data_IF_988901234047
#
_entry.id   IF_988901234047
#
_cell.length_a   1.000
_cell.length_b   1.000
_cell.length_c   1.000
_cell.angle_alpha   90.00
_cell.angle_beta   90.00
_cell.angle_gamma   90.00
#
_symmetry.space_group_name_H-M   'P 1'
#
loop_
_entity.id
_entity.type
_entity.pdbx_description
1 polymer ?
#
# COMPACT_ATOMS: atom_id res chain seq x y z
N UNK A 1 39.38 -25.07 8.95
CA UNK A 1 40.38 -25.71 9.39
C UNK A 1 40.75 -25.30 10.88
N UNK A 2 40.52 -25.11 11.71
CA UNK A 2 40.95 -25.37 13.15
C UNK A 2 40.12 -23.90 13.70
N UNK A 3 39.05 -24.66 14.32
CA UNK A 3 38.44 -23.73 15.39
C UNK A 3 39.01 -23.46 16.69
N UNK A 4 38.87 -22.75 17.65
CA UNK A 4 39.19 -22.40 19.24
C UNK A 4 37.55 -22.15 19.38
N UNK A 5 36.99 -22.46 20.67
CA UNK A 5 35.59 -22.57 21.31
C UNK A 5 35.46 -21.67 22.14
N UNK A 6 34.35 -20.82 21.76
CA UNK A 6 33.54 -19.85 22.69
C UNK A 6 33.02 -20.53 24.22
N UNK A 7 33.25 -20.02 25.11
CA UNK A 7 32.77 -20.59 26.94
C UNK A 7 30.82 -20.23 26.62
N UNK A 8 30.47 -20.80 27.23
CA UNK A 8 28.90 -21.23 27.98
C UNK A 8 28.49 -19.89 28.72
N UNK A 9 27.53 -19.01 27.83
CA UNK A 9 26.67 -18.39 29.02
C UNK A 9 26.21 -18.96 29.62
N UNK A 10 26.09 -18.20 30.48
CA UNK A 10 24.11 -18.75 32.13
C UNK A 10 23.05 -18.36 31.62
N UNK A 11 22.21 -18.89 31.48
CA UNK A 11 20.72 -18.47 31.86
C UNK A 11 20.17 -16.73 32.21
N UNK A 12 19.35 -16.51 31.47
CA UNK A 12 18.48 -15.11 31.82
C UNK A 12 18.03 -14.93 33.36
N UNK A 13 17.70 -14.37 34.40
CA UNK A 13 16.95 -14.44 35.32
C UNK A 13 15.55 -13.73 35.09
N UNK A 14 14.37 -14.27 35.97
CA UNK A 14 12.91 -14.23 35.82
C UNK A 14 12.98 -12.33 36.50
N UNK A 15 12.60 -11.52 35.72
CA UNK A 15 12.16 -10.07 36.14
C UNK A 15 10.51 -10.33 36.59
N UNK A 16 10.10 -10.15 38.01
CA UNK A 16 9.26 -10.30 38.44
C UNK A 16 8.58 -8.72 38.54
N UNK A 17 7.45 -8.37 37.58
CA UNK A 17 7.34 -6.81 37.89
C UNK A 17 6.26 -6.57 38.35
N UNK A 18 6.00 -6.06 39.88
CA UNK A 18 5.09 -5.44 40.65
C UNK A 18 4.49 -4.03 40.02
N UNK A 19 2.72 -3.99 39.93
CA UNK A 19 2.88 -2.68 39.74
C UNK A 19 2.08 -1.69 40.87
N UNK A 20 2.16 -0.98 40.53
CA UNK A 20 1.85 0.35 41.43
C UNK A 20 0.10 0.61 41.58
N UNK A 21 -0.64 0.69 42.20
CA UNK A 21 -1.66 1.29 42.41
C UNK A 21 -1.98 2.49 42.26
N UNK A 22 -2.90 2.91 41.86
CA UNK A 22 -2.66 5.01 41.37
C UNK A 22 -3.94 5.19 41.44
N UNK A 23 -4.68 5.27 42.96
CA UNK A 23 -6.30 5.91 42.78
C UNK A 23 -6.77 7.35 42.65
N UNK A 24 -7.77 8.30 42.99
CA UNK A 24 -7.77 9.75 42.96
C UNK A 24 -8.50 10.51 41.83
N UNK A 25 -9.14 11.50 41.94
CA UNK A 25 -10.71 11.32 41.95
C UNK A 25 -11.59 11.92 40.83
N UNK A 26 -12.74 11.99 41.11
CA UNK A 26 -13.59 12.30 39.78
C UNK A 26 -13.54 14.12 40.33
N UNK A 27 -13.85 15.12 39.89
CA UNK A 27 -15.38 15.95 39.87
C UNK A 27 -16.19 16.44 38.44
N UNK A 28 -17.06 16.54 38.54
CA UNK A 28 -18.61 17.21 38.42
C UNK A 28 -18.54 18.16 36.98
N UNK A 29 -19.67 17.83 36.61
CA UNK A 29 -20.06 18.42 35.74
C UNK A 29 -20.58 20.27 35.70
N UNK A 30 -20.53 20.97 34.45
CA UNK A 30 -21.76 22.22 34.24
C UNK A 30 -21.41 22.46 32.53
N UNK A 31 -22.21 22.26 31.92
CA UNK A 31 -22.29 22.52 30.42
C UNK A 31 -21.84 23.82 29.96
N UNK A 32 -21.22 24.20 28.50
CA UNK A 32 -21.24 25.23 28.29
C UNK A 32 -21.63 25.11 26.71
N UNK A 33 -22.73 25.94 26.10
CA UNK A 33 -23.34 25.76 24.68
C UNK A 33 -22.56 26.61 23.64
N UNK A 34 -22.74 26.05 22.41
CA UNK A 34 -22.39 26.80 20.78
C UNK A 34 -20.73 26.08 20.35
N UNK A 35 -20.79 26.10 19.19
CA UNK A 35 -21.61 26.48 18.21
C UNK A 35 -21.51 25.29 17.19
N UNK A 36 -23.05 25.40 16.25
CA UNK A 36 -23.11 24.83 14.98
C UNK A 36 -22.32 24.32 14.01
N UNK A 37 -22.03 23.66 13.40
CA UNK A 37 -21.06 23.23 12.02
C UNK A 37 -20.28 22.28 12.09
N UNK A 38 -20.58 20.84 11.68
CA UNK A 38 -20.21 20.24 10.92
C UNK A 38 -21.36 18.85 10.54
N UNK A 39 -21.39 18.81 9.14
CA UNK A 39 -22.66 18.06 8.85
C UNK A 39 -22.11 16.14 9.01
N UNK A 40 -22.61 15.82 9.72
CA UNK A 40 -22.83 14.03 10.26
C UNK A 40 -23.54 13.48 9.01
N UNK A 41 -22.19 12.88 7.94
CA UNK A 41 -22.79 11.97 7.00
C UNK A 41 -23.51 10.80 7.84
N UNK A 42 -25.03 10.62 7.81
CA UNK A 42 -25.66 9.72 8.33
C UNK A 42 -25.61 8.71 7.10
N UNK A 43 -25.08 7.42 7.28
CA UNK A 43 -25.48 6.06 6.90
C UNK A 43 -26.66 5.49 6.84
N UNK A 44 -27.31 5.78 6.05
CA UNK A 44 -28.52 5.57 5.89
C UNK A 44 -28.90 4.14 6.65
N UNK A 45 -29.63 4.02 7.71
CA UNK A 45 -30.63 2.79 7.80
C UNK A 45 -31.60 2.54 7.08
N UNK A 46 -31.45 1.13 7.04
CA UNK A 46 -32.16 0.34 5.75
C UNK A 46 -33.16 0.08 6.37
N UNK A 47 -34.19 1.29 6.21
CA UNK A 47 -35.34 1.10 6.88
C UNK A 47 -36.58 -0.08 5.43
N UNK A 48 -36.60 -1.01 5.71
CA UNK A 48 -37.61 -1.65 5.09
C UNK A 48 -38.29 -1.35 3.91
N UNK A 49 -37.61 -1.98 2.89
CA UNK A 49 -38.21 -2.03 1.20
C UNK A 49 -38.86 -3.53 1.76
N UNK A 50 -40.47 -3.40 1.22
CA UNK A 50 -41.12 -4.77 1.05
C UNK A 50 -40.80 -5.59 -0.21
N UNK A 51 -40.85 -6.87 -0.05
CA UNK A 51 -40.32 -7.28 -1.30
C UNK A 51 -41.73 -7.13 -2.40
N UNK A 52 -41.43 -7.33 -3.49
CA UNK A 52 -42.44 -7.42 -4.66
C UNK A 52 -42.01 -8.76 -5.02
N UNK A 53 -43.42 -9.80 -5.43
CA UNK A 53 -43.45 -10.90 -5.02
C UNK A 53 -43.02 -11.49 -6.30
N UNK A 54 -41.24 -12.50 -6.39
CA UNK A 54 -41.05 -12.71 -6.75
C UNK A 54 -41.39 -14.49 -7.55
N UNK A 55 -41.28 -15.16 -8.43
CA UNK A 55 -42.02 -16.67 -8.60
C UNK A 55 -41.04 -17.54 -7.96
N UNK A 56 -42.01 -18.21 -6.90
CA UNK A 56 -41.59 -19.20 -6.71
C UNK A 56 -40.23 -20.33 -6.78
N UNK A 57 -39.49 -19.49 -6.36
CA UNK A 57 -37.56 -20.61 -5.95
C UNK A 57 -38.38 -21.35 -4.56
N UNK A 58 -38.81 -23.14 -4.60
CA UNK A 58 -38.97 -23.58 -4.15
C UNK A 58 -38.25 -23.55 -2.67
N UNK A 59 -38.83 -23.05 -1.60
CA UNK A 59 -37.79 -22.95 -0.53
C UNK A 59 -37.43 -24.61 0.22
N UNK A 60 -37.22 -24.97 0.07
CA UNK A 60 -36.07 -26.26 0.44
C UNK A 60 -36.13 -26.22 2.35
N UNK A 61 -36.91 -25.98 2.67
CA UNK A 61 -37.25 -26.24 4.33
C UNK A 61 -36.60 -27.10 4.88
N UNK A 62 -35.28 -27.97 5.00
CA UNK A 62 -34.98 -28.88 5.33
C UNK A 62 -34.12 -27.94 6.75
N UNK A 63 -34.07 -28.98 7.63
CA UNK A 63 -33.51 -28.50 8.91
C UNK A 63 -32.08 -28.58 8.62
N UNK A 64 -31.38 -27.10 8.81
CA UNK A 64 -29.60 -27.11 8.70
C UNK A 64 -29.01 -27.91 9.21
N UNK A 65 -28.74 -29.11 8.67
CA UNK A 65 -27.54 -29.72 9.78
C UNK A 65 -26.14 -29.63 8.88
N UNK A 66 -25.66 -28.30 9.32
CA UNK A 66 -24.02 -28.13 8.96
C UNK A 66 -23.47 -28.49 8.01
N UNK A 67 -24.32 -28.90 6.71
CA UNK A 67 -24.08 -28.98 5.23
C UNK A 67 -24.79 -28.15 4.20
N UNK A 68 -24.78 -27.77 3.32
CA UNK A 68 -23.65 -27.74 2.31
C UNK A 68 -23.24 -26.12 1.97
N UNK A 69 -22.59 -25.29 2.23
CA UNK A 69 -22.00 -24.31 1.49
C UNK A 69 -21.81 -24.65 0.49
N UNK A 70 -22.14 -24.26 -0.56
CA UNK A 70 -21.11 -24.75 -2.04
C UNK A 70 -19.85 -24.10 -2.43
N UNK A 71 -18.82 -24.91 -2.76
CA UNK A 71 -17.45 -24.75 -2.41
C UNK A 71 -17.54 -23.85 -3.90
N UNK A 72 -16.88 -22.17 -3.32
CA UNK A 72 -15.36 -22.43 -2.50
C UNK A 72 -15.99 -22.32 -0.99
N UNK A 73 -17.33 -21.47 -0.98
CA UNK A 73 -17.96 -21.05 -0.03
C UNK A 73 -17.65 -21.77 1.82
N UNK A 74 -17.50 -21.67 2.40
CA UNK A 74 -17.47 -22.18 3.88
C UNK A 74 -18.06 -21.68 4.68
N UNK A 75 -18.58 -23.02 5.71
CA UNK A 75 -19.64 -22.76 6.50
C UNK A 75 -19.48 -21.71 7.87
N UNK A 76 -20.04 -21.15 8.29
CA UNK A 76 -19.75 -19.83 9.34
C UNK A 76 -19.87 -20.71 10.98
N UNK A 77 -18.91 -21.29 10.82
CA UNK A 77 -19.12 -22.39 12.22
C UNK A 77 -19.06 -21.52 13.35
N UNK A 78 -18.66 -19.95 13.24
CA UNK A 78 -18.46 -19.06 14.76
C UNK A 78 -19.96 -17.85 14.40
N UNK A 79 -20.70 -17.95 13.65
CA UNK A 79 -21.92 -17.45 13.47
C UNK A 79 -21.61 -15.80 13.46
N UNK A 80 -20.61 -15.43 12.67
CA UNK A 80 -19.57 -14.26 12.16
C UNK A 80 -20.66 -13.41 11.65
N UNK A 81 -20.92 -12.35 12.15
CA UNK A 81 -21.74 -11.05 11.09
C UNK A 81 -20.66 -10.66 10.52
N UNK A 82 -20.15 -10.53 9.68
CA UNK A 82 -18.91 -10.00 8.53
C UNK A 82 -19.05 -10.08 7.11
N UNK A 83 -18.68 -8.60 7.02
CA UNK A 83 -18.95 -8.60 5.12
C UNK A 83 -18.60 -9.97 4.38
N UNK A 84 -17.51 -10.75 4.84
CA UNK A 84 -17.16 -12.01 4.51
C UNK A 84 -18.06 -12.99 4.29
N UNK A 85 -19.48 -12.79 5.60
CA UNK A 85 -20.00 -13.99 6.25
C UNK A 85 -21.68 -13.38 6.11
N UNK A 86 -22.56 -14.64 4.92
CA UNK A 86 -23.79 -14.14 4.89
C UNK A 86 -24.80 -15.30 5.21
N UNK A 87 -25.06 -15.52 6.49
CA UNK A 87 -26.12 -16.29 6.78
C UNK A 87 -24.94 -17.34 7.27
N UNK A 88 -25.37 -18.79 6.67
CA UNK A 88 -24.92 -20.32 7.36
C UNK A 88 -23.20 -20.33 6.46
N UNK A 89 -22.59 -19.12 5.66
CA UNK A 89 -21.73 -19.48 4.56
C UNK A 89 -20.79 -17.92 4.45
N UNK A 90 -19.41 -18.72 4.51
CA UNK A 90 -18.60 -17.15 4.84
C UNK A 90 -17.73 -17.49 2.83
N UNK A 91 -17.01 -15.98 3.14
CA UNK A 91 -15.92 -16.42 1.93
C UNK A 91 -14.58 -16.42 2.74
N UNK A 92 -13.82 -17.38 2.12
CA UNK A 92 -12.41 -17.40 2.48
C UNK A 92 -11.50 -16.42 2.65
N UNK A 93 -11.00 -16.59 3.23
CA UNK A 93 -9.74 -15.13 3.47
C UNK A 93 -8.93 -15.93 2.43
N UNK A 94 -8.07 -14.64 1.73
CA UNK A 94 -8.44 -13.11 1.32
C UNK A 94 -9.72 -13.61 0.85
N UNK A 95 -10.71 -12.58 0.81
CA UNK A 95 -12.46 -12.99 -0.32
C UNK A 95 -11.67 -12.57 -1.86
N UNK A 96 -11.01 -11.35 -2.34
CA UNK A 96 -10.23 -11.69 -3.74
C UNK A 96 -9.99 -12.94 -4.20
N UNK A 97 -9.42 -14.09 -3.50
CA UNK A 97 -9.03 -15.42 -4.00
C UNK A 97 -9.80 -16.02 -4.81
N UNK A 98 -10.77 -15.70 -4.26
CA UNK A 98 -12.47 -16.57 -4.73
C UNK A 98 -12.77 -16.09 -5.95
N UNK A 99 -12.51 -14.72 -6.29
CA UNK A 99 -13.03 -14.04 -7.67
C UNK A 99 -12.39 -14.73 -8.96
N UNK A 100 -10.68 -15.11 -8.76
CA UNK A 100 -10.23 -15.34 -9.40
C UNK A 100 -9.84 -16.77 -10.22
N UNK A 101 -8.55 -17.34 -10.87
CA UNK A 101 -8.12 -19.14 -11.45
C UNK A 101 -7.31 -18.99 -10.08
N UNK A 102 -7.43 -20.52 -9.63
CA UNK A 102 -6.93 -20.93 -8.35
C UNK A 102 -5.69 -20.79 -8.83
N UNK A 103 -4.94 -20.20 -7.82
CA UNK A 103 -3.34 -20.02 -7.73
C UNK A 103 -2.59 -19.19 -8.48
N UNK A 104 -4.31 -18.22 -9.72
CA UNK A 104 -3.50 -17.44 -10.36
C UNK A 104 -3.28 -15.58 -9.93
N UNK A 105 -3.81 -15.44 -8.50
CA UNK A 105 -3.03 -14.48 -7.55
C UNK A 105 -1.88 -14.68 -6.75
N UNK A 106 -1.73 -16.22 -6.41
CA UNK A 106 -0.53 -16.30 -5.64
C UNK A 106 0.86 -16.68 -6.44
N UNK A 107 0.50 -16.94 -7.65
CA UNK A 107 1.36 -17.20 -8.36
C UNK A 107 1.90 -15.47 -9.02
N UNK A 108 1.14 -14.38 -9.25
CA UNK A 108 1.41 -13.38 -8.87
C UNK A 108 2.24 -12.75 -7.99
N UNK A 109 1.86 -12.79 -6.57
CA UNK A 109 2.50 -12.16 -5.60
C UNK A 109 3.80 -13.15 -5.16
N UNK A 110 3.94 -14.26 -5.44
CA UNK A 110 5.28 -15.06 -5.44
C UNK A 110 6.14 -14.57 -6.23
N UNK A 111 6.17 -14.26 -7.76
CA UNK A 111 6.49 -13.13 -8.55
C UNK A 111 6.90 -11.87 -8.18
N UNK A 112 6.31 -11.32 -7.47
CA UNK A 112 6.59 -9.72 -7.70
C UNK A 112 6.85 -9.59 -6.24
N UNK A 113 7.22 -10.77 -5.61
CA UNK A 113 7.59 -10.37 -4.15
C UNK A 113 9.30 -11.05 -4.58
N UNK A 114 9.23 -12.08 -5.22
CA UNK A 114 10.97 -12.30 -6.03
C UNK A 114 11.65 -11.39 -6.74
N UNK A 115 10.99 -10.63 -7.35
CA UNK A 115 11.15 -9.40 -8.31
C UNK A 115 12.00 -8.04 -7.55
N UNK A 116 10.72 -7.71 -6.25
CA UNK A 116 10.94 -6.93 -5.05
C UNK A 116 12.43 -7.57 -4.01
N UNK A 117 12.78 -8.92 -3.89
CA UNK A 117 14.12 -9.13 -3.52
C UNK A 117 14.87 -8.92 -3.94
N UNK A 118 15.24 -9.13 -5.22
CA UNK A 118 16.16 -8.74 -6.74
C UNK A 118 16.37 -7.22 -6.27
N UNK A 119 15.21 -6.44 -6.65
CA UNK A 119 15.15 -5.28 -6.85
C UNK A 119 15.87 -4.54 -5.01
N UNK A 120 15.24 -5.28 -3.93
CA UNK A 120 15.91 -4.91 -2.49
C UNK A 120 17.82 -4.96 -2.61
N UNK A 121 18.48 -6.28 -2.91
CA UNK A 121 19.69 -6.56 -3.14
C UNK A 121 20.37 -5.56 -4.04
N UNK A 122 19.78 -4.86 -5.19
CA UNK A 122 20.45 -4.45 -6.38
C UNK A 122 20.51 -2.58 -5.55
N UNK A 123 19.18 -2.23 -4.87
CA UNK A 123 19.35 -1.25 -4.56
C UNK A 123 20.52 -1.51 -3.38
N UNK A 124 20.85 -2.25 -2.20
CA UNK A 124 21.54 -2.44 -1.30
C UNK A 124 23.01 -1.85 -2.08
N UNK A 125 23.20 -3.05 -3.12
CA UNK A 125 24.48 -2.70 -3.43
C UNK A 125 24.86 -1.35 -4.30
N UNK A 126 23.89 -0.70 -4.77
CA UNK A 126 23.99 0.47 -4.81
C UNK A 126 24.27 1.39 -3.32
N UNK A 127 23.42 1.28 -2.75
CA UNK A 127 23.91 1.72 -1.19
C UNK A 127 25.61 1.94 -0.43
N UNK A 128 25.63 0.45 -0.85
CA UNK A 128 26.93 0.27 -0.23
C UNK A 128 28.35 0.84 -1.07
N UNK A 129 27.70 0.95 -2.35
CA UNK A 129 28.78 1.38 -3.04
C UNK A 129 28.78 3.06 -2.86
N UNK A 130 27.55 3.94 -2.71
CA UNK A 130 28.18 5.22 -2.30
C UNK A 130 28.56 5.28 -1.02
N UNK A 131 28.56 4.65 0.16
CA UNK A 131 29.31 4.97 1.16
C UNK A 131 30.46 4.74 1.29
N UNK A 132 30.43 4.00 0.70
CA UNK A 132 32.23 3.31 -0.13
C UNK A 132 33.23 4.23 -0.93
N UNK A 133 32.32 5.05 -1.40
CA UNK A 133 33.04 6.06 -2.38
C UNK A 133 32.50 7.87 -1.56
N UNK A 134 34.16 7.53 -1.17
CA UNK A 134 33.52 9.19 -0.12
C UNK A 134 33.74 10.45 -0.84
N UNK A 135 34.51 10.01 -2.17
CA UNK A 135 34.24 11.73 -2.74
C UNK A 135 33.17 11.93 -3.33
N UNK A 136 31.91 11.13 -3.03
CA UNK A 136 30.80 11.48 -3.71
C UNK A 136 29.88 12.02 -2.81
N UNK A 137 30.16 12.08 -1.68
CA UNK A 137 29.40 12.78 -0.50
C UNK A 137 28.99 14.06 -0.56
N UNK A 138 29.18 15.00 -1.22
CA UNK A 138 29.05 16.12 -1.57
C UNK A 138 27.29 16.39 -2.13
N UNK A 139 26.79 17.40 -2.07
CA UNK A 139 25.20 18.00 -2.55
C UNK A 139 25.87 17.85 -4.09
N UNK A 140 24.74 17.23 -5.03
CA UNK A 140 23.68 16.67 -4.75
C UNK A 140 23.35 15.20 -4.30
N UNK A 141 24.63 14.38 -4.46
CA UNK A 141 24.81 13.14 -4.38
C UNK A 141 24.46 12.24 -2.93
N UNK A 142 24.42 13.63 -1.86
CA UNK A 142 24.14 12.96 -0.83
C UNK A 142 22.48 12.47 -0.64
N UNK A 143 21.31 13.68 -1.35
CA UNK A 143 20.26 12.71 -1.46
C UNK A 143 20.00 11.71 -2.23
N UNK A 144 21.00 11.01 -3.14
CA UNK A 144 20.51 10.12 -3.98
C UNK A 144 21.16 9.46 -3.10
N UNK A 145 21.47 9.10 -2.42
CA UNK A 145 22.39 7.82 -0.71
C UNK A 145 21.52 7.86 0.18
N UNK A 146 20.75 8.79 0.49
CA UNK A 146 19.61 9.09 0.99
C UNK A 146 18.59 7.89 0.82
N UNK A 147 18.01 8.52 -0.64
CA UNK A 147 16.82 7.91 -1.45
C UNK A 147 16.80 6.39 -1.88
N UNK A 148 18.97 5.98 -1.70
CA UNK A 148 18.92 4.41 -1.84
C UNK A 148 18.67 4.05 -0.47
N UNK A 149 19.18 4.26 0.02
CA UNK A 149 19.26 4.26 1.59
C UNK A 149 17.56 3.60 2.13
N UNK A 150 16.51 4.41 1.51
CA UNK A 150 15.50 4.21 1.87
C UNK A 150 14.57 3.17 0.62
N UNK A 151 14.91 3.05 -0.05
CA UNK A 151 14.61 1.66 -1.27
C UNK A 151 14.83 0.40 -0.71
N UNK A 152 16.21 0.63 0.01
CA UNK A 152 16.40 -1.19 0.46
C UNK A 152 15.27 -1.56 1.59
N UNK A 153 14.82 -0.83 2.32
CA UNK A 153 13.82 -1.38 3.58
C UNK A 153 12.59 -1.60 2.92
N UNK A 154 12.06 -0.37 2.11
CA UNK A 154 10.75 -0.36 1.01
C UNK A 154 11.01 -1.41 0.50
N UNK A 155 11.55 -1.71 -0.29
CA UNK A 155 11.36 -3.50 -1.17
C UNK A 155 11.62 -4.24 -0.10
N UNK A 156 12.44 -4.20 0.78
CA UNK A 156 12.39 -5.54 1.67
C UNK A 156 11.05 -5.75 2.61
N UNK A 157 9.83 -5.02 2.75
CA UNK A 157 8.68 -5.40 2.94
C UNK A 157 7.80 -5.94 2.48
N UNK A 158 8.02 -5.74 1.30
CA UNK A 158 7.47 -6.21 0.29
C UNK A 158 7.67 -8.17 0.43
N UNK A 159 9.08 -8.13 1.04
CA UNK A 159 9.75 -9.56 1.15
C UNK A 159 8.72 -10.44 1.57
N UNK A 160 8.18 -9.90 3.14
CA UNK A 160 7.61 -10.20 4.22
C UNK A 160 6.39 -11.71 3.51
N UNK A 161 6.10 -11.22 2.93
CA UNK A 161 4.65 -12.20 2.20
C UNK A 161 5.71 -13.40 1.58
N UNK A 162 6.76 -14.05 1.56
CA UNK A 162 7.77 -14.82 0.89
C UNK A 162 7.56 -16.01 2.40
N UNK A 163 7.62 -15.30 3.41
CA UNK A 163 7.78 -16.16 4.50
C UNK A 163 6.32 -16.63 5.69
N UNK A 164 5.96 -15.34 5.54
CA UNK A 164 4.50 -15.74 6.50
C UNK A 164 3.29 -14.65 5.36
N UNK A 165 3.10 -15.92 4.32
CA UNK A 165 1.90 -15.24 3.52
C UNK A 165 0.51 -15.57 4.63
N UNK A 166 0.42 -16.46 5.42
CA UNK A 166 -0.93 -16.75 6.48
C UNK A 166 -0.98 -15.29 7.32
N UNK A 167 -0.52 -15.30 7.85
CA UNK A 167 -0.23 -14.46 9.07
C UNK A 167 -0.25 -12.70 8.98
N UNK A 168 0.38 -12.10 7.56
CA UNK A 168 0.21 -11.40 6.84
C UNK A 168 -1.34 -10.90 6.21
N UNK A 169 -2.07 -11.96 5.84
CA UNK A 169 -3.08 -11.75 5.05
C UNK A 169 -4.18 -12.36 5.99
N UNK A 170 -4.32 -13.32 6.30
CA UNK A 170 -5.64 -13.65 7.24
C UNK A 170 -5.47 -14.34 8.81
N UNK A 171 -5.51 -13.69 9.65
CA UNK A 171 -5.94 -14.25 11.14
C UNK A 171 -6.49 -15.50 11.16
N UNK A 172 -7.73 -15.55 10.40
CA UNK A 172 -8.66 -17.02 10.39
C UNK A 172 -8.90 -17.14 9.47
N UNK A 173 -9.18 -18.02 9.01
CA UNK A 173 -9.94 -18.60 7.53
C UNK A 173 -10.88 -17.62 6.95
N UNK A 174 -11.51 -16.94 7.97
CA UNK A 174 -12.75 -16.02 7.52
C UNK A 174 -12.08 -14.74 7.77
N UNK A 175 -11.44 -14.36 8.94
CA UNK A 175 -11.06 -12.79 9.12
C UNK A 175 -9.95 -12.30 8.18
N UNK A 176 -9.82 -11.33 8.22
CA UNK A 176 -8.79 -10.69 6.93
C UNK A 176 -8.01 -9.99 8.20
N UNK A 177 -6.26 -9.71 8.20
CA UNK A 177 -5.48 -9.44 9.10
C UNK A 177 -5.23 -7.68 9.22
N UNK A 178 -5.90 -6.93 10.57
CA UNK A 178 -5.74 -5.99 10.79
C UNK A 178 -4.96 -5.58 11.59
N UNK A 179 -4.24 -4.30 11.62
CA UNK A 179 -3.69 -4.00 13.00
C UNK A 179 -3.94 -4.08 14.62
N UNK A 180 -5.44 -4.14 14.35
CA UNK A 180 -5.74 -4.46 15.62
C UNK A 180 -5.94 -6.29 16.11
N UNK A 181 -5.51 -7.01 15.02
CA UNK A 181 -5.47 -8.53 15.55
C UNK A 181 -3.83 -8.87 15.15
N UNK A 182 -3.60 -8.18 14.14
CA UNK A 182 -2.10 -8.84 14.17
C UNK A 182 -0.74 -7.73 14.09
N UNK A 183 0.33 -7.70 14.98
CA UNK A 183 1.13 -6.73 15.09
C UNK A 183 1.98 -6.39 13.49
N UNK A 184 2.11 -7.74 12.76
CA UNK A 184 3.24 -7.15 11.81
C UNK A 184 2.66 -7.22 10.76
N UNK A 185 1.16 -7.10 10.80
CA UNK A 185 0.58 -6.52 9.57
C UNK A 185 0.42 -5.07 10.13
N UNK A 186 0.44 -4.48 11.23
CA UNK A 186 0.65 -2.97 11.40
C UNK A 186 2.12 -2.57 11.33
N UNK A 187 2.98 -3.39 11.59
CA UNK A 187 4.11 -2.57 11.69
C UNK A 187 4.95 -2.54 9.92
N UNK A 188 4.20 -3.32 9.37
CA UNK A 188 4.55 -3.75 8.14
C UNK A 188 4.06 -2.62 6.99
N UNK A 189 2.33 -2.37 7.39
CA UNK A 189 1.46 -0.80 7.09
C UNK A 189 2.25 0.02 7.54
N UNK A 190 2.20 0.64 8.66
CA UNK A 190 2.99 1.79 9.05
C UNK A 190 4.15 2.62 8.26
N UNK A 191 5.63 1.18 8.57
CA UNK A 191 6.95 1.25 8.25
C UNK A 191 6.48 1.18 5.82
N UNK A 192 5.46 0.74 5.42
CA UNK A 192 5.70 0.99 4.16
C UNK A 192 4.69 2.27 3.86
N UNK A 193 3.59 2.88 4.52
CA UNK A 193 3.09 4.04 4.29
C UNK A 193 4.40 5.01 4.70
N UNK A 194 4.75 4.72 5.35
CA UNK A 194 5.88 6.31 6.18
C UNK A 194 7.02 6.22 4.89
N UNK A 195 8.01 4.89 4.50
CA UNK A 195 9.06 5.02 3.25
C UNK A 195 8.41 5.87 2.06
N UNK A 196 7.10 4.84 1.84
CA UNK A 196 6.77 5.69 0.33
C UNK A 196 5.89 7.40 0.55
N UNK A 197 5.79 8.17 1.69
CA UNK A 197 5.63 8.90 1.79
C UNK A 197 6.70 10.13 1.87
N UNK A 198 7.96 9.33 2.66
CA UNK A 198 9.26 10.28 2.80
C UNK A 198 9.69 9.86 1.32
N UNK A 199 9.87 8.94 0.65
CA UNK A 199 10.50 8.76 -0.72
C UNK A 199 10.48 10.21 -2.06
N UNK A 200 8.37 10.09 -1.83
CA UNK A 200 8.03 11.04 -2.23
C UNK A 200 8.45 12.43 -2.05
N UNK A 201 8.25 12.84 -0.21
CA UNK A 201 8.88 14.20 -0.33
C UNK A 201 10.06 14.72 -0.85
N UNK A 202 11.28 13.30 -0.58
CA UNK A 202 12.64 13.45 -1.29
C UNK A 202 13.02 13.45 -2.45
N UNK A 203 12.03 12.81 -3.15
CA UNK A 203 11.75 12.85 -4.81
C UNK A 203 11.35 14.55 -5.15
N UNK A 204 10.23 14.65 -4.38
CA UNK A 204 10.07 16.34 -4.93
C UNK A 204 11.48 17.16 -4.34
N UNK A 205 11.74 16.83 -3.48
CA UNK A 205 12.66 17.90 -3.19
C UNK A 205 13.83 17.99 -3.89
N UNK A 206 14.05 16.49 -4.71
CA UNK A 206 15.37 16.54 -5.80
C UNK A 206 15.31 16.98 -7.05
N UNK A 207 13.56 17.12 -7.32
CA UNK A 207 13.06 17.72 -8.56
C UNK A 207 12.65 19.43 -8.63
N UNK A 208 12.82 19.60 -7.36
CA UNK A 208 12.48 21.10 -7.18
C UNK A 208 13.91 22.21 -6.72
N UNK A 209 14.88 21.20 -6.52
CA UNK A 209 16.35 21.21 -6.12
C UNK A 209 17.18 21.09 -7.70
N UNK A 210 16.50 20.67 -8.67
CA UNK A 210 17.19 20.43 -10.09
C UNK A 210 16.00 22.18 -10.56
N UNK A 211 14.75 22.15 -10.08
CA UNK A 211 14.37 23.25 -10.94
C UNK A 211 14.52 24.62 -10.47
N UNK A 212 15.01 25.10 -9.18
CA UNK A 212 15.92 26.23 -8.95
C UNK A 212 17.12 26.04 -9.46
N UNK A 213 17.95 25.15 -9.51
CA UNK A 213 19.07 24.96 -10.03
C UNK A 213 19.22 25.51 -11.82
N UNK A 214 18.69 25.57 -11.85
CA UNK A 214 18.35 24.82 -14.19
C UNK A 214 17.51 26.78 -14.76
N UNK A 215 16.47 26.87 -13.45
CA UNK A 215 15.16 28.39 -13.81
C UNK A 215 15.98 29.41 -12.88
N UNK A 216 16.09 28.98 -12.00
CA UNK A 216 16.22 29.95 -11.00
C UNK A 216 17.59 30.36 -10.80
N UNK A 217 18.67 29.13 -11.00
CA UNK A 217 20.17 29.45 -10.52
C UNK A 217 20.15 29.45 -9.06
N UNK A 218 19.61 29.56 -8.68
CA UNK A 218 19.56 29.60 -6.73
C UNK A 218 19.78 28.92 -6.22
N UNK A 219 20.92 28.48 -5.40
CA UNK A 219 21.70 28.24 -4.15
C UNK A 219 20.98 27.60 -2.80
N UNK A 220 19.73 28.27 -2.95
CA UNK A 220 18.68 28.09 -1.77
C UNK A 220 18.65 26.97 -1.11
N UNK A 221 18.96 25.91 -1.83
CA UNK A 221 18.12 24.68 -1.50
C UNK A 221 19.62 23.60 -0.71
N UNK A 222 20.42 24.22 -1.48
CA UNK A 222 22.15 23.86 -1.15
C UNK A 222 22.34 24.32 0.37
N UNK A 223 22.04 25.51 0.97
CA UNK A 223 22.05 26.38 2.01
C UNK A 223 21.13 25.79 3.21
N UNK A 224 20.50 25.29 2.64
CA UNK A 224 19.20 25.21 3.59
C UNK A 224 18.73 23.20 3.38
N UNK A 225 19.87 22.59 2.85
CA UNK A 225 19.85 21.09 2.63
C UNK A 225 18.96 20.15 3.78
N UNK A 226 19.80 20.48 5.00
CA UNK A 226 19.70 19.50 6.14
C UNK A 226 18.62 20.43 6.90
N UNK A 227 18.22 21.62 6.43
CA UNK A 227 16.29 21.55 7.03
C UNK A 227 15.61 21.13 6.20
N UNK A 228 15.57 21.28 4.61
CA UNK A 228 14.36 20.38 4.01
C UNK A 228 14.30 19.46 4.09
N UNK A 229 15.49 18.60 4.33
CA UNK A 229 15.81 16.92 4.55
C UNK A 229 14.99 16.80 6.08
N UNK A 230 15.47 17.37 7.17
CA UNK A 230 14.86 16.99 8.67
C UNK A 230 13.21 17.52 8.03
N UNK A 231 12.68 18.39 7.35
CA UNK A 231 11.17 18.27 6.50
C UNK A 231 10.92 16.96 6.26
N UNK A 232 11.56 16.42 5.67
CA UNK A 232 11.62 15.54 4.41
C UNK A 232 10.82 14.27 5.15
N UNK A 233 10.90 14.08 6.41
CA UNK A 233 11.33 13.49 7.57
C UNK A 233 9.95 13.30 8.45
N UNK A 234 10.00 14.44 8.67
CA UNK A 234 8.82 14.98 9.49
C UNK A 234 7.54 15.21 9.38
N UNK A 235 7.63 15.91 8.16
CA UNK A 235 6.29 15.43 7.59
C UNK A 235 5.53 13.98 7.05
N UNK A 236 6.17 12.99 6.71
CA UNK A 236 5.39 11.94 6.70
C UNK A 236 5.22 11.10 7.82
N UNK A 237 6.29 11.27 8.85
CA UNK A 237 6.20 11.05 10.41
C UNK A 237 4.46 11.59 11.16
N UNK A 238 4.48 12.71 10.49
CA UNK A 238 3.18 13.34 10.92
C UNK A 238 1.73 12.66 10.45
N UNK A 239 2.18 12.51 9.32
CA UNK A 239 0.77 11.85 8.31
C UNK A 239 0.59 10.43 8.95
N UNK A 240 1.37 9.79 8.83
CA UNK A 240 1.79 8.53 9.59
C UNK A 240 0.82 8.24 11.35
N UNK A 241 1.17 9.10 11.88
CA UNK A 241 0.63 9.12 13.17
C UNK A 241 -0.56 8.81 13.16
N UNK A 242 -1.61 9.89 12.97
CA UNK A 242 -2.52 9.39 13.11
C UNK A 242 -3.86 8.52 12.73
N UNK A 243 -2.96 7.82 11.39
CA UNK A 243 -3.24 6.48 11.11
C UNK A 243 -2.66 5.47 11.99
N UNK A 244 -1.52 5.32 12.55
CA UNK A 244 -1.37 4.35 12.69
C UNK A 244 -2.22 4.20 14.89
N UNK A 245 -2.35 5.56 15.23
CA UNK A 245 -3.34 5.72 16.55
C UNK A 245 -4.64 5.05 16.57
N UNK A 246 -5.18 5.29 15.03
CA UNK A 246 -6.57 4.81 14.75
C UNK A 246 -6.54 3.29 14.08
N UNK A 247 -5.53 2.90 14.31
CA UNK A 247 -5.57 1.45 13.70
C UNK A 247 -5.92 1.00 12.45
N UNK A 248 -6.02 1.96 11.87
CA UNK A 248 -6.83 1.97 10.27
C UNK A 248 -6.12 1.06 9.03
N UNK A 249 -4.41 0.23 9.97
CA UNK A 249 -4.31 -0.39 8.89
C UNK A 249 -4.64 -2.11 8.71
N UNK A 250 -4.75 -1.92 7.49
CA UNK A 250 -5.58 -3.70 7.13
C UNK A 250 -4.80 -4.09 5.50
N UNK A 251 -5.11 -5.96 5.37
CA UNK A 251 -4.85 -5.74 4.31
C UNK A 251 -6.47 -6.01 3.08
N UNK A 252 -6.47 -5.28 2.67
CA UNK A 252 -7.32 -4.95 1.31
C UNK A 252 -7.71 -6.13 1.25
N UNK A 253 -7.28 -7.60 1.21
CA UNK A 253 -7.24 -8.16 0.17
C UNK A 253 -6.75 -8.87 -0.90
N UNK A 254 -6.07 -7.49 -1.92
CA UNK A 254 -5.37 -7.33 -2.72
C UNK A 254 -4.06 -6.75 -2.63
N UNK A 255 -2.96 -7.62 -3.06
CA UNK A 255 -1.82 -6.95 -2.34
C UNK A 255 -0.95 -7.74 -1.25
N UNK A 256 0.78 -7.70 -1.56
CA UNK A 256 1.29 -8.86 -0.52
C UNK A 256 1.51 -7.97 0.68
N UNK A 257 1.16 -7.04 1.23
CA UNK A 257 1.69 -5.52 2.11
C UNK A 257 -0.03 -5.27 2.61
N UNK A 258 0.27 -5.04 3.89
CA UNK A 258 -0.77 -4.79 4.53
C UNK A 258 -0.39 -2.77 4.44
N UNK A 259 -1.47 -2.26 4.12
CA UNK A 259 -1.94 -0.93 3.73
C UNK A 259 -2.86 -0.24 4.50
N UNK A 260 -3.15 1.02 4.30
CA UNK A 260 -4.32 1.88 4.55
C UNK A 260 -5.68 1.86 4.13
N UNK A 261 -6.38 1.64 4.81
CA UNK A 261 -7.98 1.50 4.19
C UNK A 261 -8.30 1.96 3.41
N UNK A 262 -8.94 2.03 2.10
CA UNK A 262 -8.50 2.37 0.50
C UNK A 262 -9.55 3.92 0.46
N UNK A 263 -10.59 3.55 1.45
CA UNK A 263 -11.72 5.18 1.97
C UNK A 263 -10.80 6.14 2.49
N UNK A 264 -9.99 5.73 3.30
CA UNK A 264 -8.72 6.19 3.93
C UNK A 264 -7.41 6.94 3.51
N UNK A 265 -6.97 6.06 2.35
CA UNK A 265 -6.13 6.13 1.89
C UNK A 265 -5.64 7.06 0.66
N UNK A 266 -6.78 7.43 -0.25
CA UNK A 266 -6.59 8.27 -0.62
C UNK A 266 -6.80 10.12 -0.09
N UNK A 267 -7.18 10.25 1.13
CA UNK A 267 -7.08 11.77 2.29
C UNK A 267 -5.67 11.68 2.26
N UNK A 268 -4.96 10.74 2.78
CA UNK A 268 -3.56 10.97 3.19
C UNK A 268 -2.91 10.98 2.54
N UNK A 269 -2.75 10.23 1.11
CA UNK A 269 -1.90 10.30 -0.05
C UNK A 269 -2.11 11.86 -0.97
N UNK A 270 -3.16 12.14 -0.99
CA UNK A 270 -3.88 13.24 -1.95
C UNK A 270 -3.68 14.77 -1.53
N UNK A 271 -3.67 14.50 -0.01
CA UNK A 271 -3.84 16.29 0.48
C UNK A 271 -2.45 16.92 0.06
N UNK A 272 -1.07 15.96 0.80
CA UNK A 272 0.09 16.51 0.93
C UNK A 272 1.09 16.81 -0.23
N UNK A 273 -0.32 16.01 -1.56
CA UNK A 273 0.73 16.45 -2.56
C UNK A 273 -0.30 17.40 -3.41
N UNK A 274 -1.37 18.06 -3.12
CA UNK A 274 -2.24 18.87 -3.86
C UNK A 274 -1.86 20.37 -3.04
N UNK A 275 -1.23 20.17 -1.38
CA UNK A 275 -1.49 21.48 -0.92
C UNK A 275 -0.27 22.14 -1.49
N UNK A 276 0.57 21.77 -2.26
CA UNK A 276 2.03 22.44 -2.29
C UNK A 276 1.56 23.29 -3.94
N UNK A 277 0.19 23.66 -4.42
CA UNK A 277 -0.04 24.27 -5.64
C UNK A 277 -0.24 25.81 -5.21
N UNK A 278 -0.78 26.05 -4.03
CA UNK A 278 -1.04 27.47 -3.46
C UNK A 278 0.27 28.17 -3.41
N UNK A 279 1.04 27.36 -2.73
CA UNK A 279 2.00 28.61 -1.51
C UNK A 279 3.35 28.97 -2.66
N UNK A 280 3.24 28.31 -3.46
CA UNK A 280 4.56 29.31 -4.47
C UNK A 280 3.72 30.22 -5.21
N UNK A 281 2.72 30.64 -5.14
CA UNK A 281 2.27 31.87 -5.67
C UNK A 281 2.52 33.01 -4.98
N UNK A 282 2.55 33.05 -3.69
CA UNK A 282 2.88 34.12 -2.61
C UNK A 282 4.19 34.66 -2.04
N UNK A 283 5.19 33.75 -2.74
CA UNK A 283 6.77 34.21 -2.07
C UNK A 283 7.77 34.75 -3.08
N UNK A 284 6.91 34.73 -4.62
CA UNK A 284 8.07 35.26 -5.22
C UNK A 284 8.09 36.85 -5.65
N UNK A 285 6.90 37.46 -4.63
CA UNK A 285 7.03 38.75 -4.58
C UNK A 285 7.94 39.80 -4.63
N UNK A 286 8.85 39.62 -3.40
CA UNK A 286 9.57 40.64 -2.54
C UNK A 286 10.90 40.47 -3.05
N UNK A 287 11.53 39.88 -3.97
CA UNK A 287 13.33 39.74 -4.09
C UNK A 287 13.97 41.01 -4.88
N UNK A 288 13.04 41.72 -4.69
CA UNK A 288 13.66 43.67 -5.26
C UNK A 288 14.20 44.35 -4.58
N UNK A 289 15.02 43.66 -3.78
CA UNK A 289 15.89 44.54 -2.77
C UNK A 289 17.66 44.85 -3.88
N UNK A 290 17.18 45.64 -4.80
CA UNK A 290 18.77 46.32 -5.33
C UNK A 290 19.40 46.67 -4.56
N UNK A 291 20.59 46.03 -3.99
CA UNK A 291 22.05 46.17 -3.86
C UNK A 291 22.90 46.77 -4.69
N UNK A 292 23.03 47.56 -5.72
CA UNK A 292 24.35 47.79 -6.07
C UNK A 292 25.39 48.42 -5.66
N UNK A 293 26.66 47.85 -4.88
CA UNK A 293 27.58 47.75 -4.33
C UNK A 293 28.75 47.11 -4.94
N UNK A 294 29.27 46.43 -5.56
CA UNK A 294 30.07 45.91 -6.14
C UNK A 294 30.68 46.69 -7.48
N UNK A 295 32.04 47.48 -7.14
CA UNK A 295 32.86 48.45 -8.30
C UNK A 295 33.72 47.54 -8.62
N UNK A 296 33.78 46.11 -9.29
CA UNK A 296 34.92 45.12 -10.07
C UNK A 296 34.86 45.46 -11.13
N UNK A 297 35.28 45.74 -12.18
CA UNK A 297 36.11 45.40 -13.96
C UNK A 297 35.15 44.88 -14.72
N UNK A 298 33.98 45.29 -15.25
CA UNK A 298 33.61 44.87 -16.19
C UNK A 298 34.58 44.57 -17.33
N UNK A 299 34.54 43.84 -17.33
CA UNK A 299 35.41 42.92 -18.26
C UNK A 299 33.99 42.58 -19.46
N UNK A 300 33.46 43.21 -20.33
CA UNK A 300 32.61 43.14 -20.76
C UNK A 300 32.53 42.08 -21.97
N UNK A 301 31.88 40.74 -21.55
CA UNK A 301 31.98 39.83 -21.64
C UNK A 301 30.50 39.89 -22.82
N UNK A 302 30.53 39.41 -24.32
CA UNK A 302 29.62 40.00 -25.27
C UNK A 302 28.41 38.70 -24.76
N UNK A 303 26.91 39.37 -25.14
CA UNK A 303 26.08 38.79 -24.77
C UNK A 303 25.78 37.47 -25.70
N UNK A 304 26.37 36.68 -26.41
CA UNK A 304 26.64 35.49 -27.33
C UNK A 304 27.64 34.89 -26.25
N UNK A 305 29.13 35.57 -25.69
CA UNK A 305 29.85 34.49 -25.07
C UNK A 305 28.64 34.14 -23.76
N UNK A 306 28.06 34.72 -22.99
CA UNK A 306 27.18 34.75 -21.39
C UNK A 306 25.96 33.52 -22.14
N UNK A 307 25.97 33.90 -23.19
CA UNK A 307 25.09 33.10 -23.88
C UNK A 307 25.89 31.46 -24.15
N UNK A 308 26.67 31.42 -24.72
CA UNK A 308 27.46 30.12 -24.66
C UNK A 308 27.54 29.61 -23.43
N UNK A 309 28.21 30.06 -22.36
CA UNK A 309 28.83 29.22 -21.40
C UNK A 309 27.53 29.22 -20.12
N UNK A 310 26.39 29.43 -20.73
CA UNK A 310 25.18 29.34 -19.91
C UNK A 310 24.33 27.88 -20.55
N UNK A 311 25.10 27.74 -21.85
CA UNK A 311 24.69 26.84 -22.58
C UNK A 311 25.33 25.41 -22.43
N UNK A 312 26.58 25.45 -21.88
CA UNK A 312 27.38 24.79 -21.36
C UNK A 312 27.45 24.44 -20.33
N UNK A 313 27.11 25.13 -19.01
CA UNK A 313 26.64 25.13 -17.69
C UNK A 313 25.30 24.10 -17.76
N UNK A 314 24.70 24.43 -18.23
CA UNK A 314 23.01 23.79 -18.03
C UNK A 314 23.37 22.53 -18.88
N UNK A 315 24.23 22.25 -20.14
CA UNK A 315 24.26 20.86 -20.68
C UNK A 315 25.11 19.84 -19.68
N UNK A 316 25.54 20.57 -18.74
CA UNK A 316 27.19 19.94 -18.01
C UNK A 316 26.22 19.65 -16.76
N UNK A 317 25.17 20.37 -16.37
CA UNK A 317 24.22 20.30 -15.63
C UNK A 317 23.24 18.76 -15.43
N UNK A 318 22.74 18.93 -16.50
CA UNK A 318 21.72 18.04 -17.58
C UNK A 318 22.32 16.32 -17.69
N UNK A 319 23.66 16.93 -18.32
CA UNK A 319 24.64 15.66 -18.46
C UNK A 319 24.89 14.57 -17.25
N UNK A 320 24.93 15.85 -15.73
CA UNK A 320 25.52 14.79 -14.13
C UNK A 320 24.01 14.71 -13.63
N UNK A 321 22.99 15.36 -14.00
CA UNK A 321 21.43 14.89 -13.13
C UNK A 321 20.52 14.23 -14.05
N UNK A 322 20.77 13.36 -15.24
CA UNK A 322 19.82 13.01 -15.87
C UNK A 322 19.71 11.82 -15.70
N UNK A 323 20.23 11.00 -14.74
CA UNK A 323 19.96 10.05 -14.14
C UNK A 323 19.34 9.96 -13.09
N UNK A 324 19.37 10.73 -11.76
CA UNK A 324 18.31 10.93 -10.67
C UNK A 324 17.51 11.55 -11.30
N UNK A 325 17.36 12.59 -11.98
CA UNK A 325 15.91 12.97 -12.84
C UNK A 325 15.15 11.79 -13.81
N UNK A 326 15.71 11.29 -14.14
CA UNK A 326 15.19 9.67 -15.25
C UNK A 326 14.60 8.99 -14.31
N UNK A 327 14.65 8.81 -12.79
CA UNK A 327 14.88 7.59 -11.70
C UNK A 327 13.53 8.68 -11.55
N UNK A 328 13.20 9.92 -11.06
CA UNK A 328 12.30 10.58 -10.56
C UNK A 328 11.43 11.09 -10.97
N UNK A 329 11.46 10.45 -12.55
CA UNK A 329 10.64 10.52 -13.92
C UNK A 329 9.70 9.00 -13.86
N UNK A 330 10.69 8.01 -13.45
CA UNK A 330 10.24 6.70 -13.60
C UNK A 330 9.40 6.31 -12.80
N UNK A 331 9.74 7.16 -11.38
CA UNK A 331 8.71 7.13 -9.85
C UNK A 331 7.19 7.59 -10.28
N UNK A 332 7.25 8.80 -11.10
CA UNK A 332 6.26 9.50 -11.04
C UNK A 332 5.18 8.89 -11.94
N UNK A 333 6.09 8.33 -12.95
CA UNK A 333 5.08 7.19 -14.15
C UNK A 333 4.41 6.22 -13.49
N UNK A 334 4.93 5.91 -12.78
CA UNK A 334 4.84 4.41 -11.97
C UNK A 334 3.81 4.39 -10.71
N UNK A 335 4.00 5.88 -9.83
CA UNK A 335 3.04 6.68 -9.36
C UNK A 335 1.28 6.87 -9.87
N UNK A 336 1.80 7.29 -10.99
CA UNK A 336 0.55 7.84 -11.82
C UNK A 336 0.04 6.55 -12.18
N UNK A 337 0.34 5.10 -12.90
CA UNK A 337 0.03 3.99 -13.21
C UNK A 337 -0.26 3.19 -12.27
N UNK A 338 -0.36 3.24 -10.57
CA UNK A 338 -0.62 2.54 -9.85
C UNK A 338 -1.54 3.47 -9.47
N UNK A 339 -1.73 4.79 -9.26
CA UNK A 339 -3.24 5.45 -8.68
C UNK A 339 -4.25 5.31 -9.75
N UNK A 340 -4.04 5.46 -10.93
CA UNK A 340 -4.97 5.12 -12.41
C UNK A 340 -5.44 3.87 -11.77
N UNK A 341 -5.04 2.63 -11.74
CA UNK A 341 -5.04 1.44 -10.92
C UNK A 341 -6.15 1.19 -9.91
N UNK A 342 -5.19 2.00 -8.67
CA UNK A 342 -6.27 2.24 -7.51
C UNK A 342 -7.51 3.01 -7.46
N UNK A 343 -7.88 3.93 -8.79
CA UNK A 343 -9.14 4.88 -8.95
C UNK A 343 -9.80 3.60 -9.97
N UNK A 344 -9.40 2.99 -10.58
CA UNK A 344 -10.76 2.77 -11.27
C UNK A 344 -10.83 1.15 -11.67
N UNK A 345 -9.77 0.27 -10.74
CA UNK A 345 -10.24 -1.07 -10.49
C UNK A 345 -10.57 -1.11 -9.04
N UNK A 346 -9.05 -0.85 -7.90
CA UNK A 346 -9.52 -1.23 -6.65
C UNK A 346 -11.33 -0.86 -5.87
N UNK A 347 -11.66 0.62 -6.20
CA UNK A 347 -13.06 0.67 -5.69
C UNK A 347 -14.00 -0.30 -6.29
N UNK A 348 -13.89 -0.63 -7.13
CA UNK A 348 -15.29 -1.97 -8.28
C UNK A 348 -15.14 -3.01 -6.55
N UNK A 349 -14.33 -3.50 -5.69
CA UNK A 349 -13.96 -4.49 -4.73
C UNK A 349 -14.59 -3.72 -3.15
N UNK A 350 -15.07 -2.89 -3.29
CA UNK A 350 -15.50 -2.35 -2.04
C UNK A 350 -17.09 -2.05 -2.17
N UNK A 351 -17.37 -1.71 -3.30
CA UNK A 351 -19.10 -1.89 -3.90
C UNK A 351 -19.48 -3.48 -3.82
N UNK A 352 -18.33 -4.71 -3.50
CA UNK A 352 -19.16 -5.81 -3.37
C UNK A 352 -19.73 -6.05 -2.25
N UNK A 353 -21.29 -5.70 -2.28
CA UNK A 353 -21.97 -5.94 -1.02
C UNK A 353 -23.04 -7.84 -1.45
N UNK A 354 -23.08 -8.26 -0.69
CA UNK A 354 -23.69 -9.84 -0.80
C UNK A 354 -25.41 -9.70 -1.10
N UNK A 355 -25.31 -8.26 -1.66
CA UNK A 355 -26.91 -7.80 -2.42
C UNK A 355 -26.73 -8.00 -3.71
N UNK A 356 -25.75 -7.72 -4.21
CA UNK A 356 -25.24 -7.30 -5.43
C UNK A 356 -26.05 -8.19 -6.56
N UNK A 357 -26.27 -7.81 -7.35
CA UNK A 357 -26.81 -8.57 -8.51
C UNK A 357 -26.00 -10.09 -8.89
N UNK A 358 -24.98 -9.17 -9.36
CA UNK A 358 -23.42 -10.12 -10.44
C UNK A 358 -23.18 -11.15 -9.05
N UNK A 359 -22.62 -10.53 -8.26
CA UNK A 359 -22.57 -11.87 -6.71
C UNK A 359 -23.68 -12.44 -6.47
N UNK A 360 -25.27 -12.22 -6.50
CA UNK A 360 -25.85 -13.39 -6.48
C UNK A 360 -25.92 -14.57 -7.56
N UNK A 361 -25.51 -13.53 -8.82
CA UNK A 361 -25.24 -14.74 -10.23
C UNK A 361 -23.96 -15.44 -10.02
N UNK A 362 -22.99 -15.42 -9.32
CA UNK A 362 -22.14 -15.71 -9.32
C UNK A 362 -21.77 -16.95 -8.04
N UNK A 363 -22.69 -16.74 -6.86
CA UNK A 363 -23.24 -17.49 -6.26
C UNK A 363 -24.36 -18.76 -6.59
N UNK A 364 -24.80 -18.66 -7.49
CA UNK A 364 -25.76 -19.41 -8.30
C UNK A 364 -25.13 -20.23 -8.99
N UNK A 365 -24.18 -20.24 -9.96
CA UNK A 365 -22.72 -20.99 -10.49
C UNK A 365 -22.95 -21.24 -9.70
N UNK A 366 -22.12 -20.90 -8.77
CA UNK A 366 -21.27 -21.66 -7.50
C UNK A 366 -22.38 -23.32 -6.80
N UNK A 367 -23.21 -22.89 -6.77
CA UNK A 367 -24.65 -24.21 -6.41
C UNK A 367 -24.67 -24.98 -7.10
N UNK A 368 -24.88 -24.56 -8.90
CA UNK A 368 -25.03 -25.19 -9.75
C UNK A 368 -23.54 -26.43 -9.92
N UNK A 369 -22.06 -25.96 -10.04
CA UNK A 369 -21.16 -26.10 -9.84
C UNK A 369 -21.23 -27.39 -8.69
N UNK A 370 -21.34 -27.06 -7.51
CA UNK A 370 -21.47 -28.12 -6.45
C UNK A 370 -22.04 -28.96 -6.86
N UNK A 371 -23.68 -28.81 -7.51
CA UNK A 371 -24.54 -29.83 -7.98
C UNK A 371 -23.96 -30.97 -8.87
N UNK A 372 -23.16 -30.14 -9.84
CA UNK A 372 -22.67 -31.00 -11.18
C UNK A 372 -21.19 -31.96 -10.48
N UNK A 373 -20.62 -31.67 -9.87
CA UNK A 373 -19.31 -32.59 -8.95
C UNK A 373 -20.30 -33.03 -7.52
N UNK A 374 -21.46 -33.06 -7.17
CA UNK A 374 -22.17 -34.23 -6.93
C UNK A 374 -22.44 -35.48 -7.96
N UNK A 375 -23.20 -34.65 -8.96
CA UNK A 375 -23.85 -36.17 -9.82
C UNK A 375 -22.59 -36.45 -10.45
N UNK A 376 -21.47 -35.84 -10.92
CA UNK A 376 -20.08 -36.51 -11.03
C UNK A 376 -19.59 -37.47 -10.09
N UNK A 377 -20.14 -37.34 -8.86
CA UNK A 377 -19.31 -38.36 -8.03
C UNK A 377 -17.83 -37.70 -7.77
N UNK A 378 -17.55 -36.61 -8.16
CA UNK A 378 -16.45 -35.42 -7.68
C UNK A 378 -16.53 -34.84 -6.35
N UNK A 379 -18.06 -34.63 -5.59
CA UNK A 379 -17.72 -34.66 -4.54
C UNK A 379 -18.85 -35.66 -3.42
N UNK A 380 -18.47 -36.16 -2.86
CA UNK A 380 -19.31 -37.13 -1.95
C UNK A 380 -20.83 -36.95 -1.40
N UNK A 381 -21.89 -37.48 -1.67
CA UNK A 381 -22.62 -37.14 -0.65
C UNK A 381 -23.41 -37.36 0.45
N UNK A 382 -22.50 -38.28 0.44
CA UNK A 382 -23.04 -39.18 2.35
C UNK A 382 -21.79 -39.77 3.17
N UNK A 383 -20.80 -38.87 3.12
CA UNK A 383 -19.46 -38.78 3.80
C UNK A 383 -19.00 -36.94 3.75
N UNK A 384 -18.42 -36.78 5.19
CA UNK A 384 -17.93 -35.50 5.28
C UNK A 384 -16.94 -35.37 4.30
N UNK A 385 -17.43 -34.47 3.00
CA UNK A 385 -16.01 -34.42 1.86
C UNK A 385 -14.42 -33.96 3.05
N UNK A 386 -13.59 -34.77 2.22
CA UNK A 386 -12.21 -34.50 2.68
C UNK A 386 -11.77 -32.82 2.10
N UNK A 387 -11.03 -32.61 3.01
CA UNK A 387 -10.69 -31.16 2.78
C UNK A 387 -9.80 -31.10 1.23
N UNK A 388 -9.29 -31.93 0.94
CA UNK A 388 -8.87 -31.93 -0.40
C UNK A 388 -9.79 -32.58 -1.68
N UNK A 389 -11.07 -32.98 -1.33
CA UNK A 389 -12.02 -33.48 -2.40
C UNK A 389 -12.94 -31.80 -2.00
N UNK A 390 -13.31 -31.00 -1.19
CA UNK A 390 -13.79 -30.24 -0.81
C UNK A 390 -13.08 -28.42 -1.90
N UNK A 391 -11.68 -28.55 -1.75
CA UNK A 391 -10.78 -28.10 -2.07
C UNK A 391 -10.99 -27.84 -4.02
N UNK A 392 -10.80 -29.23 -3.92
CA UNK A 392 -10.91 -29.78 -6.05
C UNK A 392 -12.36 -29.31 -6.08
N UNK A 393 -13.34 -29.70 -5.82
CA UNK A 393 -14.28 -29.03 -6.36
C UNK A 393 -14.77 -27.24 -6.69
N UNK A 394 -14.05 -26.85 -5.48
CA UNK A 394 -14.25 -25.41 -5.20
C UNK A 394 -13.23 -24.93 -6.26
N UNK A 395 -12.01 -25.40 -6.81
CA UNK A 395 -11.37 -24.97 -7.89
C UNK A 395 -11.99 -25.52 -8.90
N UNK A 396 -12.70 -26.44 -9.82
CA UNK A 396 -13.56 -26.59 -10.54
C UNK A 396 -14.47 -25.19 -10.70
N UNK A 397 -15.54 -25.23 -9.48
CA UNK A 397 -16.64 -24.49 -9.63
C UNK A 397 -16.07 -23.20 -9.84
N UNK A 398 -14.79 -22.34 -9.06
CA UNK A 398 -14.12 -21.44 -9.52
C UNK A 398 -13.63 -21.00 -10.59
N UNK A 399 -13.13 -21.70 -11.44
CA UNK A 399 -13.07 -22.04 -12.94
C UNK A 399 -13.31 -21.45 -13.74
N UNK A 400 -15.03 -22.33 -13.44
CA UNK A 400 -16.35 -22.26 -14.34
C UNK A 400 -17.15 -20.73 -14.33
N UNK A 401 -16.76 -19.82 -12.97
CA UNK A 401 -17.79 -19.70 -12.50
C UNK A 401 -17.38 -17.58 -12.58
N UNK A 402 -15.54 -18.11 -12.93
CA UNK A 402 -14.87 -16.43 -12.91
C UNK A 402 -14.91 -15.55 -14.02
N UNK A 403 -15.72 -16.03 -15.16
CA UNK A 403 -16.20 -15.23 -16.37
C UNK A 403 -17.14 -14.74 -15.38
N UNK A 404 -18.04 -14.53 -14.67
CA UNK A 404 -19.00 -14.04 -13.91
C UNK A 404 -18.72 -12.76 -13.26
N UNK A 405 -17.52 -13.26 -12.62
CA UNK A 405 -16.85 -11.88 -11.49
C UNK A 405 -15.67 -11.35 -12.60
N UNK A 406 -15.41 -11.92 -13.45
CA UNK A 406 -14.36 -10.98 -14.06
C UNK A 406 -14.34 -9.20 -14.61
N UNK A 407 -15.98 -8.93 -15.07
CA UNK A 407 -16.03 -7.40 -15.36
C UNK A 407 -16.21 -6.77 -14.06
N UNK A 408 -16.12 -7.52 -12.78
CA UNK A 408 -16.20 -6.35 -11.65
C UNK A 408 -15.44 -7.03 -10.80
N UNK A 409 -14.24 -8.00 -11.01
CA UNK A 409 -12.72 -7.36 -10.21
C UNK A 409 -12.01 -7.01 -10.67
N UNK A 410 -10.73 -6.42 -10.34
CA UNK A 410 -9.27 -5.89 -11.31
C UNK A 410 -8.91 -6.56 -11.88
N UNK A 411 -9.42 -6.05 -13.44
CA UNK A 411 -8.38 -6.71 -14.25
C UNK A 411 -7.09 -7.40 -14.28
N UNK A 412 -7.11 -8.33 -14.22
CA UNK A 412 -5.60 -9.34 -13.54
C UNK A 412 -4.32 -8.61 -14.35
N UNK A 413 -4.62 -8.12 -15.96
CA UNK A 413 -3.42 -7.24 -16.31
C UNK A 413 -3.08 -6.39 -15.67
N UNK A 414 -3.63 -5.59 -15.35
CA UNK A 414 -3.66 -4.45 -14.88
C UNK A 414 -2.63 -4.21 -13.06
N UNK A 415 -3.25 -5.29 -12.77
CA UNK A 415 -2.57 -5.80 -11.50
C UNK A 415 -1.37 -6.01 -11.32
N UNK A 416 -0.89 -6.97 -12.46
CA UNK A 416 0.39 -7.49 -12.89
C UNK A 416 0.86 -6.06 -13.65
N UNK A 417 0.69 -5.16 -14.02
CA UNK A 417 1.31 -4.12 -14.42
C UNK A 417 1.99 -3.12 -13.55
N UNK A 418 0.91 -2.43 -13.02
CA UNK A 418 1.15 -2.22 -11.35
C UNK A 418 2.07 -2.34 -10.79
N UNK A 419 2.04 -3.90 -10.12
CA UNK A 419 3.35 -4.40 -9.44
C UNK A 419 4.79 -4.84 -9.83
N UNK A 420 4.58 -5.00 -10.93
CA UNK A 420 5.64 -5.25 -11.77
C UNK A 420 6.62 -4.02 -12.05
N UNK A 421 5.72 -3.04 -12.86
CA UNK A 421 5.99 -1.88 -13.46
C UNK A 421 7.67 -0.58 -12.08
N UNK A 422 7.24 -1.08 -11.15
CA UNK A 422 8.07 -0.34 -10.12
C UNK A 422 9.29 -0.91 -10.09
N UNK A 423 9.35 -2.57 -10.10
CA UNK A 423 10.26 -3.03 -10.08
C UNK A 423 11.28 -3.43 -11.33
N UNK A 424 10.77 -3.49 -12.29
CA UNK A 424 11.44 -3.77 -13.66
C UNK A 424 12.00 -2.28 -14.14
N UNK A 425 11.70 -1.30 -13.90
CA UNK A 425 12.09 0.33 -14.25
C UNK A 425 13.27 0.52 -12.61
N UNK A 426 13.35 0.15 -12.15
CA UNK A 426 14.56 0.49 -11.12
C UNK A 426 15.70 -0.71 -11.44
N UNK A 427 15.33 -1.83 -11.69
CA UNK A 427 16.35 -2.79 -12.12
C UNK A 427 16.89 -1.88 -13.54
N UNK A 428 15.84 -1.40 -14.49
CA UNK A 428 16.54 -0.75 -15.55
C UNK A 428 17.36 0.09 -15.11
N UNK A 429 17.17 1.30 -14.47
CA UNK A 429 18.02 2.45 -14.10
C UNK A 429 19.38 2.09 -13.34
N UNK A 430 19.26 0.92 -12.72
CA UNK A 430 20.73 0.69 -11.35
C UNK A 430 21.32 0.03 -12.78
#
# INVERSE_FOLDING_TARGET
>A
MILSPVTSAPPPAKITTTAPKVTTPAPTATPTTAPTSTTDFVIPSSSSLTPAPTPNAGVISGNATAGACPPPLLPNIYSLESDSCKGPCCLPCPASSVFYAPGQLETIYTITSYLRAVSAVSCLLLFLAYVVLPSRRKHPHLLVLVFAALMVPFEGLGTVWLKQKEEVLCKNVYEITTMANSWICGVQGIAFMYLVLTILCLATLLITNLHLLTVHRGALIQNHLGKFMVLSFFLPLSLVLPVALRKQIQNPGFGSVCFVSPEIASAYFFLPLSSRIQANAVSVGDSTSNNPSDTHSNKTLSVRQRRLQTARDISQLLKQQWRPGLLALCLLITDMIYWLFYFTEAKKLEKIGASTQWFLQWTQCLGQQALLSIQSGTLPLTTTPTPAEFQAAGEVAQRACSSIAEPFVPNFAWAVLAEMTPASFRIAIL
#
